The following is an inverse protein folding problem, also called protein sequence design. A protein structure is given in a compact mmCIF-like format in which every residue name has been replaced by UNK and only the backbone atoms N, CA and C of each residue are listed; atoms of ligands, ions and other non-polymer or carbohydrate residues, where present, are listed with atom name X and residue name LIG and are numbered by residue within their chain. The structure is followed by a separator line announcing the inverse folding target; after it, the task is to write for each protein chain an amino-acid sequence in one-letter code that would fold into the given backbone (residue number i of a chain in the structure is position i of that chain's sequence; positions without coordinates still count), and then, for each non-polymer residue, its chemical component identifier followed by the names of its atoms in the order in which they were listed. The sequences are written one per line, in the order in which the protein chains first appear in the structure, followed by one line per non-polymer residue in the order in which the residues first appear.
data_IF_865947577913
#
_entry.id   IF_865947577913
#
_cell.length_a   1.000
_cell.length_b   1.000
_cell.length_c   1.000
_cell.angle_alpha   90.00
_cell.angle_beta   90.00
_cell.angle_gamma   90.00
#
_symmetry.space_group_name_H-M   'P 1'
#
loop_
_entity.id
_entity.type
_entity.pdbx_description
1 polymer ?
#
# COMPACT_ATOMS: atom_id res chain seq x y z
N UNK A 1 -13.88 -13.43 -7.48
CA UNK A 1 -13.28 -12.27 -6.78
C UNK A 1 -12.88 -11.28 -7.87
N UNK A 2 -14.01 -10.19 -7.47
CA UNK A 2 -13.28 -9.00 -8.10
C UNK A 2 -11.80 -8.43 -7.67
N UNK A 3 -10.90 -8.09 -8.54
CA UNK A 3 -9.33 -7.29 -8.35
C UNK A 3 -9.77 -6.16 -7.59
N UNK A 4 -8.42 -6.26 -6.58
CA UNK A 4 -8.93 -4.75 -5.49
C UNK A 4 -8.35 -3.00 -6.84
N UNK A 5 -9.42 -2.31 -6.87
CA UNK A 5 -8.74 -1.33 -7.75
C UNK A 5 -7.67 -0.72 -7.29
N UNK A 6 -7.13 0.29 -8.26
CA UNK A 6 -5.80 0.70 -7.72
C UNK A 6 -5.83 1.62 -7.03
N UNK A 7 -7.27 2.40 -7.17
CA UNK A 7 -8.06 3.74 -6.51
C UNK A 7 -8.23 3.40 -5.07
N UNK A 8 -8.59 2.20 -4.74
CA UNK A 8 -9.11 1.89 -3.37
C UNK A 8 -7.71 1.72 -2.64
N UNK A 9 -6.71 0.74 -3.31
CA UNK A 9 -5.37 0.53 -2.72
C UNK A 9 -4.99 1.77 -2.27
N UNK A 10 -4.19 2.90 -2.99
CA UNK A 10 -4.38 4.00 -2.86
C UNK A 10 -4.95 4.57 -1.60
N UNK A 11 -6.13 4.69 -1.49
CA UNK A 11 -7.24 5.11 -0.60
C UNK A 11 -6.38 4.55 1.10
N UNK A 12 -6.50 3.18 0.57
CA UNK A 12 -6.13 2.67 2.05
C UNK A 12 -5.01 2.91 2.67
N UNK A 13 -3.95 3.21 1.70
CA UNK A 13 -2.74 3.63 2.11
C UNK A 13 -2.56 4.80 2.66
N UNK A 14 -3.77 5.83 2.49
CA UNK A 14 -3.70 7.22 2.57
C UNK A 14 -4.14 7.51 3.88
N UNK A 15 -5.51 6.08 4.14
CA UNK A 15 -5.94 6.12 5.96
C UNK A 15 -5.11 5.77 6.46
N UNK A 16 -4.50 4.67 6.48
CA UNK A 16 -3.06 4.30 7.11
C UNK A 16 -2.24 5.22 7.92
N UNK A 17 -1.92 6.25 6.73
CA UNK A 17 -1.17 7.35 7.11
C UNK A 17 -1.58 8.17 7.87
N UNK A 18 -3.04 8.65 7.72
CA UNK A 18 -3.64 9.36 8.53
C UNK A 18 -3.98 8.97 9.83
N UNK A 19 -3.92 7.67 10.18
CA UNK A 19 -4.63 6.87 11.49
C UNK A 19 -3.08 7.01 11.77
N UNK A 20 -1.88 6.94 11.78
CA UNK A 20 -0.32 6.90 12.24
C UNK A 20 -0.21 8.00 12.26
N UNK A 21 -0.72 9.31 11.83
CA UNK A 21 0.07 10.81 11.85
C UNK A 21 -1.30 11.22 13.16
N UNK A 22 -1.93 10.83 13.23
CA UNK A 22 -3.51 10.70 14.06
C UNK A 22 -2.93 10.58 15.50
N UNK A 23 -1.96 9.82 15.31
CA UNK A 23 -1.41 8.49 16.69
C UNK A 23 -2.35 7.58 16.99
N UNK A 24 -3.62 7.58 16.55
CA UNK A 24 -4.71 6.19 16.51
C UNK A 24 -4.17 4.59 16.00
N UNK A 25 -2.43 4.93 15.76
CA UNK A 25 -2.15 3.22 15.72
C UNK A 25 -1.00 3.12 16.76
N UNK A 26 -1.13 1.92 17.61
CA UNK A 26 -0.05 1.58 18.19
C UNK A 26 1.04 1.25 17.73
N UNK A 27 2.16 0.70 18.59
CA UNK A 27 3.61 0.29 18.38
C UNK A 27 3.60 -1.13 17.12
N UNK A 28 3.43 -1.00 16.32
CA UNK A 28 3.85 -2.41 15.69
C UNK A 28 2.18 -2.39 14.64
N UNK A 29 1.08 -1.53 15.06
CA UNK A 29 -0.25 -1.68 14.14
C UNK A 29 -0.23 -1.38 12.89
N UNK A 30 0.94 -0.49 12.40
CA UNK A 30 0.90 -0.03 11.13
C UNK A 30 1.68 -1.21 10.23
N UNK A 31 2.61 -1.97 10.62
CA UNK A 31 3.13 -3.24 10.13
C UNK A 31 2.29 -4.18 10.01
N UNK A 32 1.55 -4.57 11.02
CA UNK A 32 0.25 -5.48 10.74
C UNK A 32 -0.80 -4.76 10.01
N UNK A 33 -1.32 -3.75 9.90
CA UNK A 33 -2.35 -3.56 8.27
C UNK A 33 -1.75 -3.50 7.24
N UNK A 34 -0.52 -2.97 7.08
CA UNK A 34 -0.03 -2.96 5.87
C UNK A 34 0.45 -3.90 5.56
N UNK A 35 0.54 -5.32 6.45
CA UNK A 35 0.94 -6.38 5.91
C UNK A 35 -0.47 -7.16 4.99
N UNK A 36 -1.84 -6.75 6.21
CA UNK A 36 -2.75 -7.09 5.54
C UNK A 36 -3.03 -6.73 3.86
N UNK A 37 -3.12 -5.31 4.00
CA UNK A 37 -3.47 -4.82 2.69
C UNK A 37 -2.47 -5.52 1.42
N UNK A 38 -1.35 -5.83 1.83
CA UNK A 38 -0.31 -6.79 0.70
C UNK A 38 -0.88 -7.82 0.74
N UNK A 39 -1.15 -8.55 1.52
CA UNK A 39 -1.55 -10.02 1.76
C UNK A 39 -3.03 -9.82 0.79
N UNK A 40 -3.98 -8.80 0.94
CA UNK A 40 -5.13 -8.72 0.02
C UNK A 40 -4.53 -8.43 -1.30
N UNK A 41 -3.48 -7.92 -1.64
CA UNK A 41 -3.36 -7.52 -2.96
C UNK A 41 -2.52 -8.45 -3.69
N UNK A 42 -2.05 -9.65 -2.88
CA UNK A 42 -1.36 -11.02 -3.09
C UNK A 42 -2.50 -11.93 -3.53
N UNK A 43 -3.80 -11.94 -3.07
CA UNK A 43 -4.39 -13.18 -3.48
C UNK A 43 -5.31 -12.54 -3.81
N UNK A 44 -5.81 -11.16 -4.12
CA UNK A 44 -7.10 -10.95 -5.26
C UNK A 44 -6.61 -9.91 -6.46
N UNK A 45 -5.48 -10.04 -6.66
CA UNK A 45 -5.02 -9.68 -7.83
C UNK A 45 -4.92 -7.88 -7.29
N UNK A 46 -4.48 -6.45 -8.20
CA UNK A 46 -4.74 -5.60 -8.17
C UNK A 46 -4.99 -5.47 -9.68
N UNK A 47 -6.29 -4.90 -10.04
CA UNK A 47 -6.72 -3.84 -11.37
C UNK A 47 -6.00 -3.73 -11.44
N UNK A 48 -5.36 -3.78 -12.81
CA UNK A 48 -4.48 -2.93 -13.94
C UNK A 48 -3.43 -3.49 -13.73
N UNK A 49 -2.41 -3.75 -14.35
CA UNK A 49 -1.02 -4.07 -14.54
C UNK A 49 0.05 -3.58 -13.34
N UNK A 50 1.37 -4.18 -13.54
CA UNK A 50 2.63 -4.04 -13.05
C UNK A 50 3.13 -2.30 -12.61
N UNK A 51 2.35 -1.87 -14.00
CA UNK A 51 2.97 -0.41 -14.30
C UNK A 51 2.24 0.84 -13.30
N UNK A 52 1.13 0.20 -13.13
CA UNK A 52 0.14 1.10 -12.83
C UNK A 52 0.21 1.12 -11.62
N UNK A 53 0.15 -0.13 -10.73
CA UNK A 53 0.84 0.08 -9.50
C UNK A 53 1.87 0.50 -8.93
N UNK A 54 3.34 0.22 -9.58
CA UNK A 54 4.60 0.89 -9.61
C UNK A 54 4.11 2.49 -9.93
N UNK A 55 3.59 3.00 -10.30
CA UNK A 55 3.47 4.51 -10.93
C UNK A 55 2.30 4.73 -9.32
N UNK A 56 1.43 4.09 -9.15
CA UNK A 56 0.55 4.81 -7.93
C UNK A 56 1.69 4.64 -6.36
N UNK A 57 2.41 3.82 -6.82
CA UNK A 57 3.32 3.82 -4.99
C UNK A 57 4.35 4.87 -5.27
N UNK A 58 4.66 4.79 -6.69
CA UNK A 58 6.09 6.51 -6.63
C UNK A 58 4.86 7.61 -6.72
N UNK A 59 3.75 7.91 -7.26
CA UNK A 59 3.18 9.07 -6.76
C UNK A 59 2.69 9.20 -5.19
N UNK A 60 2.35 8.05 -4.46
CA UNK A 60 2.25 8.09 -3.03
C UNK A 60 3.35 8.29 -2.17
N UNK A 61 4.54 7.81 -2.67
CA UNK A 61 6.19 8.43 -2.62
C UNK A 61 6.27 10.10 -2.74
N UNK A 62 6.12 10.37 -3.63
CA UNK A 62 6.14 12.11 -3.68
C UNK A 62 4.99 12.87 -2.71
N UNK A 63 3.96 12.36 -3.09
CA UNK A 63 3.21 12.89 -1.87
C UNK A 63 3.07 12.74 -0.43
N UNK A 64 4.27 12.08 -0.41
CA UNK A 64 5.09 11.57 1.20
C UNK A 64 3.59 10.74 2.43
N UNK A 65 2.68 9.74 1.70
CA UNK A 65 1.99 9.46 1.69
C UNK A 65 2.08 7.68 2.28
N UNK A 66 3.98 7.62 1.90
CA UNK A 66 4.17 6.58 2.08
C UNK A 66 6.33 6.66 1.73
N UNK A 67 6.79 5.83 2.75
CA UNK A 67 8.43 6.26 2.62
C UNK A 67 8.80 5.51 1.50
N UNK A 68 10.37 5.46 1.16
CA UNK A 68 10.65 4.13 0.63
C UNK A 68 10.98 3.10 0.95
N UNK A 69 11.35 3.23 2.77
CA UNK A 69 11.06 1.98 2.80
C UNK A 69 9.75 1.31 3.25
N UNK A 70 8.70 1.80 2.94
CA UNK A 70 7.43 1.09 2.60
C UNK A 70 7.21 0.70 1.36
N UNK A 71 8.10 1.25 0.39
CA UNK A 71 7.75 1.27 -1.42
C UNK A 71 8.52 0.23 -1.24
N UNK A 72 9.65 -0.21 -1.06
CA UNK A 72 10.51 -1.21 -0.88
C UNK A 72 9.65 -2.33 -0.64
N UNK A 73 9.26 -2.22 0.58
CA UNK A 73 8.73 -3.77 1.24
C UNK A 73 7.52 -4.01 0.38
N UNK A 74 6.42 -3.18 -0.17
CA UNK A 74 5.33 -3.60 -1.09
C UNK A 74 5.25 -4.26 -2.25
N UNK A 75 6.91 -3.61 -3.18
CA UNK A 75 7.53 -4.11 -4.22
C UNK A 75 7.80 -5.13 -4.03
N UNK A 76 8.97 -6.06 -3.16
CA UNK A 76 9.23 -7.14 -3.04
C UNK A 76 7.81 -8.11 -2.66
N UNK A 77 7.32 -7.15 -1.68
CA UNK A 77 6.17 -8.68 -1.76
C UNK A 77 5.47 -8.65 -2.56
N UNK A 78 4.98 -7.76 -3.26
CA UNK A 78 4.28 -8.15 -4.69
C UNK A 78 4.72 -8.88 -6.02
N UNK A 79 6.24 -8.82 -5.91
CA UNK A 79 6.85 -9.13 -6.89
C UNK A 79 7.21 -8.08 -7.92
N UNK A 80 6.86 -7.17 -8.01
CA UNK A 80 7.13 -6.24 -8.70
C UNK A 80 8.78 -5.54 -9.05
N UNK A 81 9.74 -6.23 -8.26
CA UNK A 81 11.01 -5.94 -8.68
C UNK A 81 11.34 -7.22 -10.08
#
# INVERSE_FOLDING_TARGET
MTPVSIARFAQELEHLKLQMDAGALKHGEYDQRLARIIGELRERKVEGGRDDVTKTLDDLLKRGIITPSVQSHITKRLGLE
#
